data_IF_235725348856
#
_entry.id   IF_235725348856
#
_cell.length_a   1.000
_cell.length_b   1.000
_cell.length_c   1.000
_cell.angle_alpha   90.00
_cell.angle_beta   90.00
_cell.angle_gamma   90.00
#
_symmetry.space_group_name_H-M   'P 1'
#
loop_
_entity.id
_entity.type
_entity.pdbx_description
1 polymer ?
#
# COMPACT_ATOMS: atom_id res chain seq x y z
N UNK A 1 19.06 15.91 -21.06
CA UNK A 1 19.00 14.22 -20.91
C UNK A 1 18.97 14.05 -22.18
N UNK A 2 19.95 13.17 -22.59
CA UNK A 2 19.90 12.27 -23.62
C UNK A 2 19.08 12.14 -24.27
N UNK A 3 18.85 11.26 -25.81
CA UNK A 3 17.51 10.56 -25.93
C UNK A 3 17.09 9.22 -25.26
N UNK A 4 18.28 8.29 -25.20
CA UNK A 4 18.04 7.08 -24.67
C UNK A 4 17.50 7.49 -22.84
N UNK A 5 17.68 8.60 -22.20
CA UNK A 5 17.38 8.86 -21.03
C UNK A 5 15.89 9.16 -21.06
N UNK A 6 15.46 9.83 -22.16
CA UNK A 6 14.31 10.45 -22.24
C UNK A 6 13.25 9.01 -22.92
N UNK A 7 13.83 8.18 -23.67
CA UNK A 7 13.32 7.22 -23.64
C UNK A 7 12.78 6.25 -22.24
N UNK A 8 14.39 5.82 -22.16
CA UNK A 8 14.02 5.37 -20.18
C UNK A 8 13.59 6.01 -19.40
N UNK A 9 12.97 7.01 -19.40
CA UNK A 9 11.99 7.61 -18.16
C UNK A 9 10.80 7.40 -18.73
N UNK A 10 10.18 7.65 -20.30
CA UNK A 10 8.78 7.65 -20.58
C UNK A 10 8.78 5.90 -20.08
N UNK A 11 9.38 4.94 -20.78
CA UNK A 11 8.82 3.60 -20.57
C UNK A 11 8.34 3.74 -18.87
N UNK A 12 9.46 3.91 -18.23
CA UNK A 12 9.72 3.33 -16.90
C UNK A 12 8.45 4.06 -16.10
N UNK A 13 7.43 5.39 -16.86
CA UNK A 13 6.39 5.76 -16.09
C UNK A 13 5.17 5.54 -16.70
N UNK A 14 5.05 4.55 -18.52
CA UNK A 14 3.67 4.08 -18.89
C UNK A 14 3.98 2.96 -18.75
N UNK A 15 5.07 2.24 -19.34
CA UNK A 15 5.20 0.97 -19.77
C UNK A 15 4.58 -0.15 -18.62
N UNK A 16 4.11 0.00 -17.26
CA UNK A 16 3.75 -0.44 -16.55
C UNK A 16 4.95 -1.53 -15.45
N UNK A 17 4.71 -1.13 -14.20
CA UNK A 17 5.66 -2.02 -13.37
C UNK A 17 5.22 -3.35 -12.83
N UNK A 18 6.04 -3.87 -12.44
CA UNK A 18 5.98 -5.23 -11.86
C UNK A 18 4.07 -5.58 -11.25
N UNK A 19 3.05 -6.51 -11.20
CA UNK A 19 1.83 -6.18 -11.12
C UNK A 19 1.01 -5.06 -11.87
N UNK A 20 1.28 -4.61 -12.70
CA UNK A 20 0.37 -3.76 -12.80
C UNK A 20 0.15 -4.60 -14.44
N UNK A 21 -1.49 -4.22 -14.67
CA UNK A 21 -2.14 -4.81 -15.86
C UNK A 21 -2.45 -4.33 -16.86
N UNK A 22 -0.93 -3.07 -17.31
CA UNK A 22 -1.63 -2.47 -18.24
C UNK A 22 -0.16 -1.65 -19.08
N UNK A 23 0.61 -1.76 -19.74
CA UNK A 23 1.50 -0.81 -20.62
C UNK A 23 1.16 -0.04 -21.50
N UNK A 24 1.53 0.88 -22.06
CA UNK A 24 1.08 1.65 -23.26
C UNK A 24 2.05 2.61 -23.74
N UNK A 25 2.05 2.24 -24.81
CA UNK A 25 2.93 3.66 -25.89
C UNK A 25 2.24 5.43 -25.55
N UNK A 26 3.29 5.87 -25.40
CA UNK A 26 3.02 7.02 -25.33
C UNK A 26 1.53 7.44 -25.97
N UNK A 27 1.28 7.84 -27.07
CA UNK A 27 -0.37 7.52 -27.40
C UNK A 27 -1.34 7.57 -27.11
N UNK A 28 -1.40 5.99 -27.30
CA UNK A 28 -2.08 4.78 -26.45
C UNK A 28 -2.45 5.75 -24.71
N UNK A 29 -1.20 6.00 -24.46
CA UNK A 29 -1.73 6.38 -22.86
C UNK A 29 -2.32 8.05 -22.67
N UNK A 30 -2.02 9.08 -23.55
CA UNK A 30 -2.78 10.37 -24.21
C UNK A 30 -4.00 9.71 -24.26
N UNK A 31 -3.97 9.03 -24.83
CA UNK A 31 -5.88 8.81 -25.61
C UNK A 31 -6.45 8.31 -24.29
N UNK A 32 -5.86 7.56 -23.18
CA UNK A 32 -6.18 6.71 -21.65
C UNK A 32 -6.36 8.11 -21.10
N UNK A 33 -5.65 9.33 -20.87
CA UNK A 33 -5.97 9.95 -19.98
C UNK A 33 -7.26 10.96 -20.64
N UNK A 34 -6.95 10.77 -21.83
CA UNK A 34 -8.87 12.16 -22.45
C UNK A 34 -9.58 11.21 -22.05
N UNK A 35 -9.92 9.88 -21.81
CA UNK A 35 -11.41 9.46 -21.29
C UNK A 35 -11.64 9.83 -19.72
N UNK A 36 -10.44 10.42 -19.13
CA UNK A 36 -10.64 10.89 -18.05
C UNK A 36 -10.70 12.64 -17.70
N UNK A 37 -10.83 13.47 -18.83
CA UNK A 37 -11.13 14.63 -18.71
C UNK A 37 -12.17 15.16 -18.14
N UNK A 38 -13.48 14.39 -17.64
CA UNK A 38 -14.48 15.13 -16.96
C UNK A 38 -15.06 14.00 -15.74
N UNK A 39 -14.01 13.12 -15.31
CA UNK A 39 -13.88 12.48 -14.17
C UNK A 39 -12.61 13.43 -13.10
N UNK A 40 -13.40 14.33 -11.95
CA UNK A 40 -13.08 14.64 -11.05
C UNK A 40 -12.86 13.82 -9.54
N UNK A 41 -12.67 14.30 -9.00
CA UNK A 41 -12.27 13.33 -7.41
C UNK A 41 -13.58 12.84 -7.05
N UNK A 42 -14.64 13.67 -7.06
CA UNK A 42 -16.36 13.40 -6.55
C UNK A 42 -16.48 12.56 -7.71
N UNK A 43 -16.74 12.41 -8.80
CA UNK A 43 -16.65 11.03 -10.32
C UNK A 43 -15.99 9.90 -9.42
N UNK A 44 -14.93 10.40 -9.72
CA UNK A 44 -14.28 8.85 -9.47
C UNK A 44 -15.00 8.25 -8.10
N UNK A 45 -15.09 9.04 -7.06
CA UNK A 45 -15.86 8.41 -6.13
C UNK A 45 -16.89 7.60 -6.18
N UNK A 46 -18.15 8.28 -6.83
CA UNK A 46 -19.67 7.81 -7.31
C UNK A 46 -18.86 6.74 -8.25
N UNK A 47 -18.20 6.59 -8.92
CA UNK A 47 -17.64 5.07 -9.75
C UNK A 47 -17.29 4.07 -8.59
N UNK A 48 -16.57 4.49 -8.21
CA UNK A 48 -15.96 3.45 -6.87
C UNK A 48 -17.09 3.28 -5.93
N UNK A 49 -18.02 3.71 -5.42
CA UNK A 49 -19.04 3.47 -4.64
C UNK A 49 -19.76 2.97 -5.74
N UNK A 50 -20.18 3.17 -7.16
CA UNK A 50 -20.75 1.80 -7.76
C UNK A 50 -20.56 0.06 -7.69
N UNK A 51 -19.04 0.59 -8.18
CA UNK A 51 -18.13 -0.93 -7.77
C UNK A 51 -18.57 -1.59 -6.41
N UNK A 52 -18.38 -0.82 -5.25
CA UNK A 52 -18.25 -1.51 -4.00
C UNK A 52 -19.75 -1.85 -3.64
N UNK A 53 -20.40 -1.30 -3.94
CA UNK A 53 -22.18 -1.35 -3.52
C UNK A 53 -22.50 -2.69 -4.68
N UNK A 54 -21.77 -2.84 -5.54
CA UNK A 54 -22.23 -4.31 -6.25
C UNK A 54 -21.39 -5.30 -6.25
N UNK A 55 -20.26 -5.62 -5.49
CA UNK A 55 -19.06 -6.57 -5.29
C UNK A 55 -18.77 -6.62 -3.71
N UNK A 56 -19.47 -5.83 -2.89
CA UNK A 56 -19.24 -6.11 -1.38
C UNK A 56 -19.93 -7.12 -0.68
N UNK A 57 -21.61 -7.00 -0.77
CA UNK A 57 -22.48 -7.87 -0.95
C UNK A 57 -22.36 -9.59 -1.30
N UNK A 58 -21.94 -9.24 -2.56
CA UNK A 58 -21.10 -10.81 -3.25
C UNK A 58 -19.90 -11.48 -1.70
N UNK A 59 -19.03 -10.16 -1.87
CA UNK A 59 -17.72 -10.96 -1.26
C UNK A 59 -18.36 -11.07 0.22
N UNK A 60 -19.31 -10.60 1.20
CA UNK A 60 -19.88 -10.95 1.88
C UNK A 60 -20.83 -12.44 2.49
N UNK A 61 -21.34 -12.82 1.12
CA UNK A 61 -22.11 -14.31 0.44
C UNK A 61 -21.24 -14.98 0.81
N UNK A 62 -19.47 -15.21 0.43
CA UNK A 62 -19.13 -16.02 -0.36
C UNK A 62 -17.93 -16.26 0.98
N UNK A 63 -17.69 -15.26 1.68
CA UNK A 63 -16.60 -15.01 2.85
C UNK A 63 -15.48 -14.44 2.63
N UNK A 64 -15.22 -13.71 1.18
CA UNK A 64 -14.25 -13.23 0.97
C UNK A 64 -14.06 -11.82 1.76
N UNK A 65 -12.90 -11.37 1.97
CA UNK A 65 -12.71 -9.90 2.44
C UNK A 65 -11.86 -9.07 1.07
N UNK A 66 -12.34 -7.83 1.14
CA UNK A 66 -11.84 -6.97 0.07
C UNK A 66 -10.51 -6.20 1.37
N UNK A 67 -9.20 -6.12 0.51
CA UNK A 67 -8.27 -5.44 1.17
C UNK A 67 -7.93 -4.28 -0.15
N UNK A 68 -8.32 -2.98 -0.24
CA UNK A 68 -7.94 -2.14 -0.89
C UNK A 68 -6.81 -1.57 -0.67
N UNK A 69 -5.68 -1.74 -1.54
CA UNK A 69 -4.61 -1.10 -1.54
C UNK A 69 -4.01 0.36 -1.90
N UNK A 70 -4.19 1.23 -1.24
CA UNK A 70 -3.58 3.02 -1.46
C UNK A 70 -2.89 3.30 -2.89
N UNK A 71 -3.59 4.44 -2.99
CA UNK A 71 -2.56 5.05 -4.52
C UNK A 71 -1.27 5.16 -4.10
N UNK A 72 0.06 4.99 -4.98
CA UNK A 72 1.04 5.15 -5.27
C UNK A 72 1.50 5.81 -6.12
N UNK A 73 2.29 7.03 -6.24
CA UNK A 73 2.33 8.34 -4.67
C UNK A 73 1.10 8.19 -4.05
N UNK A 74 0.71 8.97 -3.08
CA UNK A 74 -0.51 8.83 -2.57
C UNK A 74 -0.65 10.44 -2.78
N UNK A 75 -1.07 10.95 -3.93
CA UNK A 75 -1.77 12.20 -4.57
C UNK A 75 -1.76 12.47 -5.80
N UNK A 76 -2.67 13.22 -6.47
CA UNK A 76 -3.02 13.18 -7.64
C UNK A 76 -1.79 13.53 -8.67
N UNK A 77 -1.94 12.94 -9.77
CA UNK A 77 -0.65 13.21 -10.84
C UNK A 77 -0.98 13.02 -11.92
N UNK A 78 -0.94 13.46 -13.25
CA UNK A 78 -1.25 13.96 -14.59
C UNK A 78 -2.64 14.27 -14.54
N UNK A 79 -2.97 14.80 -14.23
CA UNK A 79 -4.33 15.65 -13.73
C UNK A 79 -5.48 14.65 -13.62
N UNK A 80 -4.97 13.34 -13.22
CA UNK A 80 -6.21 12.54 -12.27
C UNK A 80 -6.18 12.47 -11.09
N UNK A 81 -7.25 12.52 -10.77
CA UNK A 81 -7.80 11.85 -8.71
C UNK A 81 -7.10 10.75 -8.37
N UNK A 82 -6.92 11.57 -7.29
CA UNK A 82 -6.54 9.29 -6.95
C UNK A 82 -7.10 9.74 -5.73
N UNK A 83 -7.76 8.40 -5.47
CA UNK A 83 -8.94 8.56 -4.04
C UNK A 83 -8.88 7.67 -2.70
N UNK A 84 -7.54 6.87 -2.80
CA UNK A 84 -7.46 5.82 -1.55
C UNK A 84 -5.89 6.50 -1.09
N UNK A 85 -5.61 7.84 -0.84
CA UNK A 85 -4.30 8.58 -0.55
C UNK A 85 -4.38 9.10 1.15
N UNK A 86 -5.51 8.80 1.43
CA UNK A 86 -5.23 9.73 3.29
C UNK A 86 -6.42 8.83 4.00
N UNK A 87 -6.41 9.60 5.39
CA UNK A 87 -7.01 8.72 6.60
C UNK A 87 -8.94 9.19 5.98
N UNK A 88 -8.97 10.40 5.37
CA UNK A 88 -10.23 10.73 4.97
C UNK A 88 -11.10 9.57 3.97
N UNK A 89 -9.95 9.34 2.91
CA UNK A 89 -10.36 8.68 1.86
C UNK A 89 -11.00 7.06 2.85
N UNK A 90 -10.11 6.57 3.49
CA UNK A 90 -10.19 5.12 4.38
C UNK A 90 -11.53 5.29 4.91
N UNK A 91 -12.43 6.73 5.45
CA UNK A 91 -13.40 7.23 6.20
C UNK A 91 -14.61 7.17 5.22
N UNK A 92 -14.28 7.97 4.22
CA UNK A 92 -15.26 7.87 3.24
C UNK A 92 -15.63 6.39 2.52
N UNK A 93 -14.61 5.30 2.11
CA UNK A 93 -14.70 3.88 1.76
C UNK A 93 -15.64 3.04 2.72
N UNK A 94 -15.10 3.66 4.30
CA UNK A 94 -16.18 2.81 5.30
C UNK A 94 -17.88 3.33 4.80
N UNK A 95 -17.30 4.48 4.88
CA UNK A 95 -19.08 5.03 4.89
C UNK A 95 -20.04 4.84 3.74
N UNK A 96 -19.38 4.37 2.70
CA UNK A 96 -19.85 3.96 1.19
C UNK A 96 -20.21 2.57 1.10
N UNK A 97 -19.78 1.84 2.14
CA UNK A 97 -20.49 0.59 2.57
C UNK A 97 -19.72 -0.06 3.63
N UNK A 98 -20.77 0.02 4.81
CA UNK A 98 -20.19 -0.29 6.18
C UNK A 98 -20.23 -2.10 6.94
N UNK A 99 -19.08 -2.52 5.62
CA UNK A 99 -19.29 -3.99 5.87
C UNK A 99 -17.68 -4.15 6.11
N UNK A 100 -17.73 -5.56 6.93
CA UNK A 100 -16.30 -5.73 7.53
C UNK A 100 -15.46 -6.30 6.38
N UNK A 101 -16.37 -6.87 5.21
CA UNK A 101 -15.42 -7.47 3.92
C UNK A 101 -15.16 -6.23 3.03
N UNK A 102 -15.72 -5.07 3.38
CA UNK A 102 -14.98 -3.71 2.69
C UNK A 102 -14.03 -3.13 3.33
N UNK A 103 -13.18 -3.97 3.16
CA UNK A 103 -10.95 -3.26 3.71
C UNK A 103 -10.05 -3.02 3.30
N UNK A 104 -9.26 -2.87 4.01
CA UNK A 104 -7.74 -2.13 3.45
C UNK A 104 -6.58 -2.91 3.82
N UNK A 105 -5.76 -2.98 2.70
CA UNK A 105 -4.27 -2.95 2.76
C UNK A 105 -3.74 -1.69 3.28
N UNK A 106 -3.17 -1.93 4.49
CA UNK A 106 -2.43 -0.95 5.35
C UNK A 106 -0.77 -1.26 4.46
N UNK A 107 -0.49 -0.32 3.20
CA UNK A 107 0.78 -0.46 2.96
C UNK A 107 1.72 0.69 3.52
N UNK A 108 2.25 0.84 4.28
CA UNK A 108 3.39 1.79 4.97
C UNK A 108 4.05 2.67 4.00
N UNK A 109 4.78 1.78 3.02
CA UNK A 109 5.20 2.33 1.86
C UNK A 109 4.70 3.52 1.00
N UNK A 110 3.28 2.97 0.52
CA UNK A 110 2.80 3.97 0.08
C UNK A 110 1.73 5.63 1.04
N UNK A 111 1.27 5.07 1.77
CA UNK A 111 0.75 6.05 2.46
C UNK A 111 1.89 6.77 3.45
N UNK A 112 2.70 6.39 3.51
CA UNK A 112 3.99 7.28 3.92
C UNK A 112 4.91 7.76 3.31
N UNK A 113 4.82 8.09 2.13
CA UNK A 113 5.26 8.82 1.26
C UNK A 113 4.53 10.47 1.08
N UNK A 114 3.62 10.64 2.28
CA UNK A 114 3.50 11.90 2.64
C UNK A 114 3.12 11.96 3.82
N UNK A 115 3.81 12.91 4.88
CA UNK A 115 4.10 13.25 6.06
C UNK A 115 2.87 13.63 6.96
N UNK A 116 1.47 14.25 6.41
CA UNK A 116 0.11 14.39 7.08
C UNK A 116 -0.16 12.91 7.07
N UNK A 117 0.06 12.37 6.46
CA UNK A 117 -0.46 10.49 7.03
C UNK A 117 0.12 10.10 7.84
N UNK A 118 -0.54 9.89 9.57
CA UNK A 118 -0.37 9.33 10.52
C UNK A 118 -1.11 7.99 10.58
N UNK A 119 0.12 7.13 10.08
CA UNK A 119 -0.21 5.35 10.12
C UNK A 119 -0.45 4.95 10.98
N UNK A 120 0.01 5.26 12.75
CA UNK A 120 -0.26 4.21 13.58
C UNK A 120 -1.44 4.86 13.80
N UNK A 121 -2.11 5.72 14.02
CA UNK A 121 -3.13 6.47 14.26
C UNK A 121 -4.46 6.05 12.25
N UNK A 122 -3.66 5.91 11.46
CA UNK A 122 -5.16 4.73 10.50
C UNK A 122 -5.19 3.61 10.90
N UNK A 123 -3.93 2.78 12.04
CA UNK A 123 -4.22 1.09 11.43
C UNK A 123 -5.29 1.43 13.35
N UNK A 124 -5.13 1.79 14.09
CA UNK A 124 -5.54 2.21 15.02
C UNK A 124 -7.39 2.75 14.84
N UNK A 125 -6.91 3.13 13.71
CA UNK A 125 -8.96 3.87 13.60
C UNK A 125 -9.67 2.66 12.83
N UNK A 126 -8.50 2.20 11.39
CA UNK A 126 -9.14 1.10 10.64
C UNK A 126 -8.65 -0.21 11.38
N UNK A 127 -8.40 -0.79 12.37
CA UNK A 127 -7.64 -1.97 12.54
C UNK A 127 -8.69 -3.03 12.07
N UNK A 128 -10.01 -2.98 12.68
CA UNK A 128 -11.08 -3.62 12.22
C UNK A 128 -11.23 -4.21 10.69
N UNK A 129 -10.37 -3.38 10.12
CA UNK A 129 -10.45 -3.77 8.59
C UNK A 129 -9.47 -3.81 7.43
N UNK A 130 -8.36 -3.74 8.15
CA UNK A 130 -7.05 -3.89 7.97
C UNK A 130 -7.33 -5.36 7.71
N UNK A 131 -7.20 -6.02 6.45
CA UNK A 131 -7.03 -7.75 6.16
C UNK A 131 -6.01 -7.94 5.76
N UNK A 132 -4.72 -6.79 5.48
CA UNK A 132 -3.52 -7.26 4.65
C UNK A 132 -2.95 -6.10 4.65
N UNK A 133 -1.39 -6.25 5.16
CA UNK A 133 -0.34 -5.74 4.98
C UNK A 133 0.79 -5.54 4.11
N UNK A 134 1.39 -4.04 3.65
CA UNK A 134 2.31 -3.90 2.94
C UNK A 134 3.62 -3.08 3.85
N UNK A 135 4.30 -4.15 4.67
CA UNK A 135 5.33 -3.33 5.62
C UNK A 135 6.84 -3.23 4.88
N UNK A 136 7.00 -1.79 4.21
CA UNK A 136 8.17 -1.73 3.33
C UNK A 136 8.18 0.17 3.69
N UNK A 137 9.46 0.64 3.86
CA UNK A 137 9.63 2.01 4.25
C UNK A 137 9.85 2.40 3.01
N UNK A 138 9.49 4.13 2.39
CA UNK A 138 10.36 5.22 1.64
C UNK A 138 10.86 5.98 2.37
N UNK A 139 11.81 6.88 1.82
CA UNK A 139 12.22 8.21 1.93
C UNK A 139 12.10 9.26 1.50
N UNK A 140 11.76 10.28 1.78
CA UNK A 140 11.52 11.58 1.21
C UNK A 140 12.89 11.74 1.16
N UNK A 141 13.19 12.68 0.42
CA UNK A 141 13.97 13.79 -0.19
C UNK A 141 14.11 14.86 0.13
N UNK A 142 15.38 16.05 -0.07
CA UNK A 142 15.10 17.75 -0.06
C UNK A 142 14.01 18.30 -0.03
N UNK A 143 13.66 17.96 -1.41
CA UNK A 143 12.45 17.80 -1.99
C UNK A 143 11.17 17.25 -1.45
N UNK A 144 10.30 17.04 -0.77
CA UNK A 144 9.21 16.22 -0.03
C UNK A 144 8.25 15.39 -0.82
N UNK A 145 8.23 15.51 -2.11
CA UNK A 145 7.52 14.88 -3.20
C UNK A 145 8.42 13.92 -4.19
N UNK A 146 9.81 13.94 -3.58
CA UNK A 146 10.98 12.90 -4.33
C UNK A 146 11.35 12.24 -3.23
N UNK A 147 11.01 10.95 -3.65
CA UNK A 147 11.56 9.67 -2.57
C UNK A 147 11.84 8.41 -3.24
N UNK A 148 12.41 7.96 -2.46
CA UNK A 148 12.82 6.50 -2.86
C UNK A 148 12.81 5.21 -2.17
N UNK A 149 13.16 4.15 -2.60
CA UNK A 149 12.46 2.92 -1.65
C UNK A 149 13.31 3.01 -0.39
N UNK A 150 13.67 2.98 0.95
CA UNK A 150 14.42 2.70 1.69
C UNK A 150 14.29 1.32 2.18
N UNK A 151 15.77 0.86 3.43
CA UNK A 151 15.80 -0.03 3.49
C UNK A 151 14.24 -0.18 5.08
N UNK A 152 13.71 -0.97 5.28
CA UNK A 152 12.86 -1.36 5.56
C UNK A 152 12.59 -0.61 7.06
N UNK A 153 13.57 -0.73 7.80
CA UNK A 153 13.97 0.04 9.07
C UNK A 153 14.99 0.92 9.19
N UNK A 154 14.75 1.88 8.32
CA UNK A 154 15.67 2.85 7.61
C UNK A 154 14.87 4.08 7.13
N UNK A 155 13.53 3.93 6.81
CA UNK A 155 13.29 5.19 5.57
C UNK A 155 12.12 6.21 6.67
N UNK A 156 11.01 6.73 6.36
CA UNK A 156 10.10 7.59 7.14
C UNK A 156 9.50 7.18 7.90
N UNK A 157 9.15 5.77 7.51
CA UNK A 157 8.08 4.84 8.60
C UNK A 157 8.40 4.47 9.70
N UNK A 158 8.22 4.69 11.37
CA UNK A 158 8.33 4.17 12.12
C UNK A 158 7.82 2.65 12.49
N UNK A 159 8.65 1.62 12.10
CA UNK A 159 8.28 0.45 11.73
C UNK A 159 7.62 -0.25 12.63
N UNK A 160 8.55 0.24 13.75
CA UNK A 160 8.11 -0.59 15.30
C UNK A 160 6.76 0.06 15.51
N UNK A 161 6.25 0.99 15.55
CA UNK A 161 5.35 2.05 16.19
C UNK A 161 3.88 1.24 15.17
N UNK A 162 4.14 0.88 13.54
CA UNK A 162 3.05 0.75 13.15
C UNK A 162 3.07 -1.26 13.49
N UNK A 163 4.13 -1.70 13.34
CA UNK A 163 3.74 -3.19 14.19
C UNK A 163 3.44 -3.77 15.23
N UNK A 164 3.40 -2.29 16.36
CA UNK A 164 2.98 -2.05 18.07
C UNK A 164 1.70 -2.43 17.74
N UNK A 165 0.92 -1.34 16.91
CA UNK A 165 0.02 -1.04 16.88
C UNK A 165 -1.34 -1.84 15.93
N UNK A 166 -0.51 -3.12 15.10
CA UNK A 166 -1.04 -3.50 14.30
C UNK A 166 -1.64 -4.99 15.38
N UNK A 167 -0.06 -5.60 15.98
CA UNK A 167 -0.63 -6.30 17.60
C UNK A 167 -1.13 -6.38 18.12
N UNK A 168 -1.48 -4.98 18.71
CA UNK A 168 -2.53 -4.45 19.44
C UNK A 168 -4.15 -4.76 18.81
N UNK A 169 -4.31 -4.43 17.70
CA UNK A 169 -5.41 -5.01 16.77
C UNK A 169 -5.46 -6.25 16.79
N UNK A 170 -4.50 -7.07 16.36
CA UNK A 170 -4.54 -8.91 16.83
C UNK A 170 -5.02 -9.22 17.86
N UNK A 171 -4.59 -8.40 19.20
CA UNK A 171 -4.65 -9.57 20.66
C UNK A 171 -6.31 -8.87 20.31
N UNK A 172 -6.78 -7.30 20.31
CA UNK A 172 -8.01 -7.00 20.23
C UNK A 172 -9.12 -8.04 20.12
N UNK A 173 -8.57 -8.69 18.32
CA UNK A 173 -9.13 -9.53 17.29
C UNK A 173 -9.66 -10.94 18.56
N UNK A 174 -8.73 -10.92 18.91
CA UNK A 174 -8.56 -12.72 19.83
C UNK A 174 -9.02 -12.31 20.87
N UNK A 175 -9.29 -10.94 21.96
CA UNK A 175 -9.95 -11.08 23.16
C UNK A 175 -11.65 -11.45 22.44
N UNK A 176 -11.74 -10.53 21.42
CA UNK A 176 -13.09 -10.34 21.00
C UNK A 176 -13.63 -12.54 20.24
N UNK A 177 -12.67 -13.18 20.50
CA UNK A 177 -13.17 -14.52 19.98
C UNK A 177 -12.82 -14.29 18.16
N UNK A 178 -12.38 -13.17 17.64
CA UNK A 178 -12.11 -13.35 16.30
C UNK A 178 -10.54 -13.80 16.28
N UNK A 179 -10.29 -14.93 15.45
CA UNK A 179 -8.94 -15.11 15.23
C UNK A 179 -8.19 -14.71 14.32
N UNK A 180 -8.72 -14.54 13.68
CA UNK A 180 -7.76 -13.82 11.83
C UNK A 180 -6.78 -12.81 12.06
N UNK A 181 -5.50 -13.96 11.89
CA UNK A 181 -4.45 -12.56 11.56
C UNK A 181 -4.28 -11.57 10.48
N UNK A 182 -3.79 -10.63 10.61
CA UNK A 182 -3.26 -9.74 9.71
C UNK A 182 -2.18 -10.32 8.78
N UNK A 183 -2.38 -10.57 7.57
CA UNK A 183 -1.14 -10.86 7.10
C UNK A 183 -0.22 -10.17 6.65
N UNK A 184 1.11 -10.15 6.24
CA UNK A 184 2.07 -9.09 5.82
C UNK A 184 2.33 -9.75 4.62
N UNK A 185 3.34 -8.90 3.93
CA UNK A 185 4.47 -9.23 2.98
C UNK A 185 5.49 -7.78 3.43
N UNK A 186 6.58 -8.05 2.86
CA UNK A 186 8.00 -7.21 3.38
C UNK A 186 7.46 -6.12 1.58
N UNK A 187 6.61 -6.42 0.67
CA UNK A 187 6.47 -5.64 -0.30
C UNK A 187 7.58 -5.55 -1.30
N UNK A 188 8.24 -4.09 -1.15
CA UNK A 188 9.40 -4.22 -2.38
C UNK A 188 11.01 -4.78 -1.50
N UNK A 189 12.23 -4.39 -2.00
CA UNK A 189 13.37 -4.64 -1.76
C UNK A 189 14.30 -4.53 -2.83
N UNK A 190 15.38 -3.65 -1.99
CA UNK A 190 16.22 -3.50 -2.80
C UNK A 190 16.89 -4.46 -3.58
N UNK A 191 17.80 -4.35 -4.72
CA UNK A 191 18.22 -5.17 -5.78
C UNK A 191 19.21 -5.22 -4.81
N UNK A 192 20.57 -6.21 -4.70
CA UNK A 192 21.64 -6.13 -4.19
C UNK A 192 22.66 -7.97 -4.22
N UNK A 193 23.30 -7.95 -3.83
CA UNK A 193 24.34 -8.92 -3.78
C UNK A 193 24.07 -9.92 -5.23
N UNK A 194 23.95 -11.00 -5.38
CA UNK A 194 23.39 -11.79 -6.63
C UNK A 194 22.51 -11.23 -7.34
N UNK A 195 21.49 -10.56 -6.57
CA UNK A 195 20.29 -9.83 -7.35
C UNK A 195 21.15 -8.69 -9.15
N UNK A 196 22.28 -8.34 -8.31
CA UNK A 196 22.92 -6.89 -9.11
C UNK A 196 23.25 -7.51 -10.37
N UNK A 197 23.52 -8.87 -10.35
CA UNK A 197 23.73 -9.64 -11.79
C UNK A 197 22.34 -10.03 -12.67
N UNK A 198 21.44 -10.15 -12.16
CA UNK A 198 19.84 -10.60 -12.79
C UNK A 198 19.54 -9.63 -13.72
N UNK A 199 18.79 -10.12 -14.38
CA UNK A 199 17.58 -9.01 -14.86
C UNK A 199 16.45 -9.70 -13.90
N UNK A 200 16.03 -8.43 -13.49
CA UNK A 200 15.04 -8.59 -12.09
C UNK A 200 13.59 -7.98 -12.23
N UNK A 201 12.46 -7.85 -11.52
CA UNK A 201 11.30 -7.21 -11.38
C UNK A 201 12.03 -5.98 -10.70
N UNK A 202 11.47 -5.14 -11.36
CA UNK A 202 11.57 -3.54 -10.37
C UNK A 202 10.86 -3.58 -9.43
N UNK A 203 11.93 -3.95 -8.14
CA UNK A 203 11.12 -3.83 -6.15
C UNK A 203 11.00 -5.23 -6.10
N UNK A 204 11.18 -6.21 -6.77
CA UNK A 204 10.88 -7.57 -6.70
C UNK A 204 11.83 -8.66 -6.25
N UNK A 205 13.02 -7.95 -6.87
CA UNK A 205 14.17 -9.14 -6.49
C UNK A 205 14.29 -10.10 -4.98
N UNK A 206 14.84 -11.14 -4.69
CA UNK A 206 14.49 -11.81 -4.02
C UNK A 206 15.14 -11.27 -2.57
N UNK A 207 16.29 -11.16 -2.59
CA UNK A 207 17.69 -10.97 -1.66
C UNK A 207 17.37 -9.86 -0.45
N UNK A 208 16.70 -8.89 -1.68
CA UNK A 208 16.24 -7.73 -0.55
C UNK A 208 14.92 -7.54 0.09
N UNK A 209 13.63 -8.52 -0.53
CA UNK A 209 12.45 -8.52 0.02
C UNK A 209 13.07 -9.66 1.53
N UNK A 210 14.07 -10.61 1.51
CA UNK A 210 13.96 -11.70 2.10
C UNK A 210 14.71 -11.08 3.54
N UNK A 211 15.54 -9.95 3.49
CA UNK A 211 16.14 -8.98 4.30
C UNK A 211 15.13 -8.15 4.71
N UNK A 212 13.91 -7.79 4.37
CA UNK A 212 12.86 -6.87 4.95
C UNK A 212 12.17 -7.22 5.75
N UNK A 213 11.49 -9.05 5.17
CA UNK A 213 11.03 -10.00 5.79
C UNK A 213 11.71 -10.33 7.13
N UNK A 214 13.13 -10.70 7.35
CA UNK A 214 13.73 -10.93 8.34
C UNK A 214 13.57 -10.05 9.36
N UNK A 215 14.25 -8.59 8.83
CA UNK A 215 13.74 -7.04 9.61
C UNK A 215 12.81 -7.22 10.46
N UNK A 216 11.45 -7.47 9.49
CA UNK A 216 10.20 -6.96 9.93
C UNK A 216 9.47 -8.20 11.25
N UNK A 217 9.69 -9.53 10.99
CA UNK A 217 9.72 -10.95 11.46
C UNK A 217 10.76 -10.66 13.08
N UNK A 218 11.76 -10.05 13.03
CA UNK A 218 12.48 -9.92 14.26
C UNK A 218 11.37 -8.57 15.08
N UNK A 219 11.03 -7.58 14.70
CA UNK A 219 10.57 -6.72 15.40
C UNK A 219 8.95 -7.05 15.93
N UNK A 220 8.09 -8.03 15.02
CA UNK A 220 6.90 -8.51 15.43
C UNK A 220 7.36 -9.51 16.85
N UNK A 221 8.12 -10.18 16.57
CA UNK A 221 8.52 -11.84 17.68
C UNK A 221 8.97 -10.96 19.09
N UNK A 222 9.91 -9.77 18.85
CA UNK A 222 10.09 -8.76 19.78
C UNK A 222 8.95 -8.44 20.12
N UNK A 223 8.39 -7.56 20.19
CA UNK A 223 6.88 -6.96 20.41
C UNK A 223 6.31 -8.09 20.98
N UNK A 224 5.88 -9.50 20.44
CA UNK A 224 5.20 -10.31 21.06
C UNK A 224 5.65 -11.08 22.20
N UNK A 225 6.77 -11.04 22.22
CA UNK A 225 7.55 -11.74 24.06
C UNK A 225 7.55 -10.63 24.57
N UNK A 226 7.48 -8.91 24.57
CA UNK A 226 7.58 -8.44 25.48
C UNK A 226 6.46 -7.49 25.57
N UNK A 227 5.49 -7.66 25.39
CA UNK A 227 4.33 -6.96 25.44
C UNK A 227 3.19 -7.84 24.85
N UNK A 228 3.22 -8.42 23.78
CA UNK A 228 1.90 -9.51 23.65
C UNK A 228 1.82 -10.85 23.39
N UNK A 229 2.30 -11.67 25.05
CA UNK A 229 3.10 -12.72 25.06
C UNK A 229 1.77 -13.58 24.90
N UNK A 230 0.74 -13.07 24.75
CA UNK A 230 -0.82 -14.05 24.52
C UNK A 230 -0.95 -14.04 23.31
N UNK A 231 0.19 -13.53 21.79
CA UNK A 231 -0.08 -13.83 20.48
C UNK A 231 1.00 -14.81 20.29
N UNK A 232 1.69 -15.48 21.42
CA UNK A 232 2.99 -16.54 20.96
C UNK A 232 1.97 -17.78 20.32
#
# INVERSE_FOLDING_TARGET
MSEADIEKLTRNIIAGLPGAEEGYTLDQFRARLAEYDHIDKAQLRENMAYFLRAIVPVCEEVGIRLAVHPDDPPRPILGLPRIVSTIEDMQWLKETVDSINNGFTMCTGSYGVRADNDLVKMVETFGDRIHFTHLRSTCREANPKTFHEAAHLSGDVNMVAVVDAILREEQRRKQAGDLRPIPFRPDHGHQMLDDLRKKTNPGYSAIGRLKGMAEVRGVELALKMTKYPELL
#
